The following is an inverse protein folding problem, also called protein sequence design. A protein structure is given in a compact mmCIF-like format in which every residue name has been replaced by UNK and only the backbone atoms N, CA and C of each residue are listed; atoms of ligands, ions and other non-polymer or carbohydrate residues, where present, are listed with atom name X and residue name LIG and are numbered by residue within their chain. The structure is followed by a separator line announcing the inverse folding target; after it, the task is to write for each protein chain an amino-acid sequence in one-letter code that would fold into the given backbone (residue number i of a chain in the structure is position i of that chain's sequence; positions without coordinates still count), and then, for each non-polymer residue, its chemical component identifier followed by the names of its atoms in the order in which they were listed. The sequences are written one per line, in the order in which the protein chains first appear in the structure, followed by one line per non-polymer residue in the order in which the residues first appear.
data_IF_056549581566
#
_entry.id   IF_056549581566
#
_cell.length_a   1.000
_cell.length_b   1.000
_cell.length_c   1.000
_cell.angle_alpha   90.00
_cell.angle_beta   90.00
_cell.angle_gamma   90.00
#
_symmetry.space_group_name_H-M   'P 1'
#
loop_
_entity.id
_entity.type
_entity.pdbx_description
1 polymer ?
#
# COMPACT_ATOMS: atom_id res chain seq x y z
N UNK A 1 -10.05 20.46 10.56
CA UNK A 1 -10.06 19.64 9.72
C UNK A 1 -9.61 18.06 9.85
N UNK A 2 -10.66 17.45 9.96
CA UNK A 2 -10.07 15.32 9.96
C UNK A 2 -9.93 14.79 8.55
N UNK A 3 -9.48 13.50 8.99
CA UNK A 3 -8.88 12.92 7.56
C UNK A 3 -10.47 12.43 6.49
N UNK A 4 -11.90 12.18 7.34
CA UNK A 4 -12.78 12.35 6.81
C UNK A 4 -13.61 13.34 5.84
N UNK A 5 -13.35 14.20 6.78
CA UNK A 5 -13.39 15.89 6.15
C UNK A 5 -12.77 16.08 4.79
N UNK A 6 -11.48 15.85 4.57
CA UNK A 6 -10.39 16.24 3.79
C UNK A 6 -10.63 15.15 2.70
N UNK A 7 -10.96 13.90 3.06
CA UNK A 7 -11.35 12.36 1.80
C UNK A 7 -12.39 13.26 1.21
N UNK A 8 -13.56 13.44 1.97
CA UNK A 8 -14.58 14.22 1.03
C UNK A 8 -14.50 15.03 -0.25
N UNK A 9 -13.47 16.08 0.47
CA UNK A 9 -13.36 17.53 -0.29
C UNK A 9 -12.66 16.65 -1.48
N UNK A 10 -11.46 16.05 -1.62
CA UNK A 10 -10.65 15.36 -2.50
C UNK A 10 -11.89 14.41 -3.51
N UNK A 11 -12.56 13.61 -3.06
CA UNK A 11 -13.60 13.10 -3.93
C UNK A 11 -13.89 13.89 -4.82
N UNK A 12 -14.58 15.23 -4.07
CA UNK A 12 -15.62 16.32 -4.62
C UNK A 12 -14.72 16.74 -5.93
N UNK A 13 -13.86 16.67 -6.41
CA UNK A 13 -12.53 17.46 -7.83
C UNK A 13 -13.17 16.60 -8.77
N UNK A 14 -12.57 17.15 -9.92
CA UNK A 14 -12.91 16.35 -10.97
C UNK A 14 -11.61 15.52 -11.13
N UNK A 15 -11.66 14.10 -11.79
CA UNK A 15 -10.99 13.23 -12.41
C UNK A 15 -9.14 13.59 -12.63
N UNK A 16 -9.64 15.01 -12.93
CA UNK A 16 -8.19 15.38 -13.47
C UNK A 16 -7.08 15.84 -12.13
N UNK A 17 -7.99 16.61 -11.72
CA UNK A 17 -7.89 17.10 -10.20
C UNK A 17 -7.29 16.25 -9.22
N UNK A 18 -8.29 15.20 -9.16
CA UNK A 18 -7.65 14.23 -8.19
C UNK A 18 -6.74 12.98 -8.34
N UNK A 19 -6.62 12.82 -9.45
CA UNK A 19 -5.03 12.07 -10.51
C UNK A 19 -3.63 12.93 -10.10
N UNK A 20 -3.94 14.57 -10.19
CA UNK A 20 -2.93 15.49 -9.77
C UNK A 20 -2.50 15.54 -8.46
N UNK A 21 -3.66 15.71 -7.65
CA UNK A 21 -3.78 15.48 -6.37
C UNK A 21 -2.83 13.81 -5.39
N UNK A 22 -3.01 12.93 -6.35
CA UNK A 22 -2.83 11.30 -5.86
C UNK A 22 -1.50 11.35 -6.30
N UNK A 23 -0.98 11.92 -7.16
CA UNK A 23 0.42 12.05 -7.70
C UNK A 23 1.47 12.82 -6.32
N UNK A 24 0.92 13.79 -6.18
CA UNK A 24 1.70 14.73 -5.29
C UNK A 24 1.93 14.30 -4.11
N UNK A 25 0.73 13.72 -3.51
CA UNK A 25 0.56 13.23 -2.28
C UNK A 25 1.54 11.88 -2.16
N UNK A 26 1.49 11.20 -3.23
CA UNK A 26 2.65 9.68 -3.39
C UNK A 26 4.21 10.16 -3.45
N UNK A 27 4.45 11.51 -4.17
CA UNK A 27 5.75 12.10 -4.23
C UNK A 27 6.39 12.89 -2.83
N UNK A 28 5.30 13.24 -1.92
CA UNK A 28 5.31 13.56 -0.71
C UNK A 28 5.84 12.36 0.29
N UNK A 29 5.92 11.05 -0.28
CA UNK A 29 6.12 10.15 0.59
C UNK A 29 7.65 9.64 0.47
N UNK A 30 7.97 9.67 -0.92
CA UNK A 30 8.98 9.51 -1.52
C UNK A 30 10.16 10.52 -0.67
N UNK A 31 10.02 11.45 -0.37
CA UNK A 31 11.08 12.29 0.54
C UNK A 31 10.91 11.58 2.30
N UNK A 32 10.59 10.69 2.50
CA UNK A 32 10.46 10.11 3.82
C UNK A 32 12.11 9.64 3.78
N UNK A 33 12.70 9.53 5.07
CA UNK A 33 13.83 9.01 5.07
C UNK A 33 14.09 7.54 5.13
N UNK A 34 14.98 7.03 4.86
CA UNK A 34 15.45 5.38 4.74
C UNK A 34 14.97 4.48 6.05
N UNK A 35 15.37 5.19 7.22
CA UNK A 35 14.95 4.82 8.43
C UNK A 35 13.24 4.80 8.50
N UNK A 36 13.04 5.87 8.41
CA UNK A 36 11.48 6.58 8.37
C UNK A 36 11.02 5.47 7.30
N UNK A 37 11.24 4.49 6.62
CA UNK A 37 10.82 4.01 5.42
C UNK A 37 10.94 2.21 5.97
N UNK A 38 12.20 2.08 6.34
CA UNK A 38 12.33 0.88 6.92
C UNK A 38 11.71 0.32 8.31
N UNK A 39 10.82 1.89 9.40
CA UNK A 39 10.39 1.55 10.18
C UNK A 39 8.89 0.95 9.70
N UNK A 40 8.42 1.61 8.90
CA UNK A 40 7.09 1.02 8.40
C UNK A 40 6.99 0.29 8.10
N UNK A 41 8.13 -0.19 7.05
CA UNK A 41 8.39 -1.53 6.45
C UNK A 41 7.86 -2.72 7.55
N UNK A 42 8.52 -2.49 9.13
CA UNK A 42 9.28 -3.40 10.07
C UNK A 42 7.65 -3.50 10.66
N UNK A 43 6.98 -2.63 11.17
CA UNK A 43 5.64 -2.78 11.16
C UNK A 43 4.58 -3.40 10.67
N UNK A 44 4.70 -3.30 9.45
CA UNK A 44 3.89 -3.50 8.36
C UNK A 44 3.92 -5.31 8.08
N UNK A 45 5.61 -5.35 7.93
CA UNK A 45 5.65 -6.74 7.94
C UNK A 45 5.28 -7.54 9.46
N UNK A 46 5.42 -6.99 10.51
CA UNK A 46 5.28 -7.82 11.39
C UNK A 46 3.31 -7.63 11.52
N UNK A 47 2.70 -6.93 11.33
CA UNK A 47 1.42 -6.77 11.32
C UNK A 47 0.72 -7.54 10.16
N UNK A 48 1.39 -8.22 9.34
CA UNK A 48 1.18 -9.00 8.56
C UNK A 48 1.72 -10.31 8.77
N UNK A 49 2.81 -10.70 9.54
CA UNK A 49 3.28 -11.74 9.97
C UNK A 49 2.14 -12.68 11.12
N UNK A 50 1.96 -11.47 11.99
CA UNK A 50 1.05 -11.91 13.17
C UNK A 50 -0.88 -12.47 12.44
N UNK A 51 -0.89 -11.84 11.40
CA UNK A 51 -2.32 -11.82 10.39
C UNK A 51 -2.45 -13.66 9.86
N UNK A 52 -1.14 -13.72 9.30
CA UNK A 52 -0.90 -15.23 8.83
C UNK A 52 -1.03 -16.25 10.05
N UNK A 53 -0.28 -16.01 10.89
CA UNK A 53 0.24 -17.13 12.29
C UNK A 53 -1.45 -16.94 12.85
N UNK A 54 -2.37 -15.70 12.83
CA UNK A 54 -3.76 -15.96 13.47
C UNK A 54 -4.63 -16.43 12.47
N UNK A 55 -4.23 -16.84 11.24
CA UNK A 55 -5.47 -17.48 10.20
C UNK A 55 -6.30 -16.19 9.89
N UNK A 56 -6.45 -14.83 9.77
CA UNK A 56 -7.06 -13.86 10.01
C UNK A 56 -7.01 -13.92 8.08
N UNK A 57 -5.95 -14.27 7.40
CA UNK A 57 -5.93 -13.90 6.08
C UNK A 57 -6.40 -15.65 5.06
N UNK A 58 -6.43 -15.26 3.76
CA UNK A 58 -6.33 -16.43 3.06
C UNK A 58 -4.83 -16.23 2.40
N UNK A 59 -4.30 -17.83 2.58
CA UNK A 59 -2.97 -17.80 2.24
C UNK A 59 -3.21 -18.19 0.78
N UNK A 60 -2.13 -17.90 -0.02
CA UNK A 60 -1.63 -18.61 -1.69
C UNK A 60 -0.64 -19.53 -1.08
N UNK A 61 -1.04 -20.51 -1.79
CA UNK A 61 0.34 -21.83 -1.88
C UNK A 61 1.72 -21.52 -2.83
N UNK A 62 2.60 -21.30 -2.09
CA UNK A 62 3.84 -21.49 -2.95
C UNK A 62 4.47 -21.75 -4.15
N UNK A 63 3.31 -23.00 -4.50
CA UNK A 63 3.40 -23.23 -5.52
C UNK A 63 2.72 -22.81 -6.56
N UNK A 64 1.67 -21.90 -6.44
CA UNK A 64 0.77 -21.38 -6.74
C UNK A 64 1.61 -19.65 -7.50
N UNK A 65 1.98 -19.16 -6.33
CA UNK A 65 2.74 -17.84 -6.83
C UNK A 65 4.22 -18.10 -7.63
N UNK A 66 4.86 -19.28 -7.62
CA UNK A 66 5.78 -19.53 -8.15
C UNK A 66 5.23 -19.72 -9.76
N UNK A 67 4.62 -20.24 -10.09
CA UNK A 67 3.45 -20.45 -11.29
C UNK A 67 3.65 -19.30 -12.05
N UNK A 68 2.81 -18.66 -11.80
CA UNK A 68 2.30 -17.14 -11.66
C UNK A 68 3.56 -16.15 -11.98
N UNK A 69 4.39 -15.85 -11.14
CA UNK A 69 5.90 -15.36 -11.25
C UNK A 69 6.68 -15.13 -12.46
N UNK A 70 6.64 -16.77 -12.40
CA UNK A 70 7.39 -17.47 -13.74
C UNK A 70 6.61 -17.10 -15.06
N UNK A 71 5.18 -17.33 -15.12
CA UNK A 71 4.28 -16.43 -16.57
C UNK A 71 4.79 -15.31 -17.03
N UNK A 72 4.77 -14.59 -15.96
CA UNK A 72 5.35 -13.26 -16.19
C UNK A 72 6.45 -12.60 -16.67
N UNK A 73 7.53 -13.48 -16.99
CA UNK A 73 8.66 -13.37 -17.13
C UNK A 73 8.96 -13.48 -18.95
N UNK A 74 8.01 -14.29 -19.95
CA UNK A 74 7.44 -14.69 -21.05
C UNK A 74 7.46 -13.00 -22.04
#
# INVERSE_FOLDING_TARGET
MNIETLRNEALSLCAQERAQLAEQLLVSLDGLSEEETEQWWFQEAARRAAEIDQGLVQRVPADEVRREALALLK
#
